data_IF_311778632172
#
_entry.id   IF_311778632172
#
_cell.length_a   1.000
_cell.length_b   1.000
_cell.length_c   1.000
_cell.angle_alpha   90.00
_cell.angle_beta   90.00
_cell.angle_gamma   90.00
#
_symmetry.space_group_name_H-M   'P 1'
#
loop_
_entity.id
_entity.type
_entity.pdbx_description
1 polymer ?
#
# COMPACT_ATOMS: atom_id res chain seq x y z
N UNK A 1 -7.99 8.33 -21.70
CA UNK A 1 -8.76 7.62 -21.53
C UNK A 1 -7.78 6.30 -22.00
N UNK A 2 -8.22 4.78 -22.15
CA UNK A 2 -7.07 4.00 -22.76
C UNK A 2 -7.84 3.57 -24.04
N UNK A 3 -7.32 3.43 -25.08
CA UNK A 3 -7.89 3.09 -26.23
C UNK A 3 -7.80 1.28 -26.36
N UNK A 4 -6.59 1.14 -25.86
CA UNK A 4 -6.46 -0.49 -26.64
C UNK A 4 -5.81 -0.62 -25.23
N UNK A 5 -5.81 -2.28 -24.63
CA UNK A 5 -4.87 -2.92 -23.74
C UNK A 5 -4.65 -4.16 -24.49
N UNK A 6 -3.22 -5.06 -23.61
CA UNK A 6 -2.94 -6.38 -24.37
C UNK A 6 -3.52 -6.90 -23.35
N UNK A 7 -4.40 -8.37 -23.00
CA UNK A 7 -4.69 -9.00 -22.35
C UNK A 7 -3.61 -10.23 -21.98
N UNK A 8 -4.12 -10.84 -21.09
CA UNK A 8 -3.00 -11.97 -20.32
C UNK A 8 -2.96 -13.35 -21.08
N UNK A 9 -3.58 -13.11 -22.13
CA UNK A 9 -3.34 -14.70 -23.30
C UNK A 9 -2.89 -13.67 -24.64
N UNK A 10 -2.05 -12.29 -23.95
CA UNK A 10 -1.54 -11.73 -25.57
C UNK A 10 -2.72 -11.32 -26.58
N UNK A 11 -3.79 -10.81 -26.60
CA UNK A 11 -4.65 -10.26 -27.50
C UNK A 11 -5.01 -9.03 -27.16
N UNK A 12 -5.10 -7.95 -27.90
CA UNK A 12 -5.47 -6.64 -28.03
C UNK A 12 -6.88 -6.44 -27.97
N UNK A 13 -7.18 -5.98 -27.01
CA UNK A 13 -8.80 -5.24 -27.06
C UNK A 13 -9.22 -3.96 -26.98
N UNK A 14 -9.97 -3.43 -27.42
CA UNK A 14 -10.17 -2.08 -27.29
C UNK A 14 -12.12 -1.99 -26.28
N UNK A 15 -12.11 -2.74 -26.19
CA UNK A 15 -13.57 -2.72 -25.14
C UNK A 15 -13.51 -2.70 -23.47
N UNK A 16 -14.17 -1.19 -23.91
CA UNK A 16 -13.84 -0.64 -22.47
C UNK A 16 -14.57 -1.38 -21.21
N UNK A 17 -15.13 -2.23 -21.45
CA UNK A 17 -15.55 -3.16 -19.63
C UNK A 17 -14.08 -4.06 -19.46
N UNK A 18 -13.51 -4.84 -21.06
CA UNK A 18 -12.18 -5.53 -20.18
C UNK A 18 -11.21 -4.76 -20.00
N UNK A 19 -11.08 -3.70 -21.10
CA UNK A 19 -9.42 -2.97 -20.24
C UNK A 19 -10.10 -2.37 -19.01
N UNK A 20 -11.49 -1.98 -18.29
CA UNK A 20 -11.25 -2.04 -16.95
C UNK A 20 -11.05 -2.83 -16.35
N UNK A 21 -11.55 -4.21 -16.59
CA UNK A 21 -11.57 -5.25 -16.23
C UNK A 21 -9.51 -5.96 -15.71
N UNK A 22 -9.15 -5.68 -16.91
CA UNK A 22 -7.97 -5.81 -16.99
C UNK A 22 -6.74 -5.29 -16.14
N UNK A 23 -7.39 -4.02 -16.24
CA UNK A 23 -6.63 -3.10 -15.18
C UNK A 23 -6.52 -3.27 -13.66
N UNK A 24 -7.95 -3.22 -13.43
CA UNK A 24 -8.35 -4.32 -12.13
C UNK A 24 -7.70 -5.11 -11.61
N UNK A 25 -7.63 -6.04 -12.18
CA UNK A 25 -7.35 -7.82 -12.27
C UNK A 25 -5.21 -7.20 -12.07
N UNK A 26 -4.83 -6.80 -12.48
CA UNK A 26 -3.49 -5.85 -12.88
C UNK A 26 -3.13 -5.59 -11.36
N UNK A 27 -3.95 -4.85 -10.61
CA UNK A 27 -3.69 -4.29 -9.62
C UNK A 27 -4.13 -4.70 -8.63
N UNK A 28 -5.20 -5.27 -8.49
CA UNK A 28 -5.83 -6.54 -7.68
C UNK A 28 -4.08 -7.36 -7.15
N UNK A 29 -3.97 -8.05 -8.46
CA UNK A 29 -2.59 -8.95 -8.51
C UNK A 29 -1.45 -8.57 -8.03
N UNK A 30 -0.94 -7.19 -8.21
CA UNK A 30 -0.01 -6.28 -8.18
C UNK A 30 0.29 -6.20 -6.18
N UNK A 31 -1.15 -5.81 -6.07
CA UNK A 31 -0.83 -5.01 -4.44
C UNK A 31 -1.52 -6.26 -3.51
N UNK A 32 -2.00 -7.95 -4.40
CA UNK A 32 -2.22 -8.99 -3.57
C UNK A 32 -1.33 -9.11 -2.32
N UNK A 33 -1.30 -9.19 -1.41
CA UNK A 33 -0.35 -9.30 -0.52
C UNK A 33 0.09 -11.05 -0.43
N UNK A 34 1.08 -11.19 -0.77
CA UNK A 34 2.01 -12.13 -0.68
C UNK A 34 1.88 -12.75 0.23
N UNK A 35 1.24 -13.27 1.10
CA UNK A 35 1.52 -14.10 2.72
C UNK A 35 2.70 -15.72 2.74
N UNK A 36 3.39 -15.47 1.66
CA UNK A 36 4.07 -16.35 0.94
C UNK A 36 5.47 -17.15 1.89
N UNK A 37 5.59 -16.16 3.47
CA UNK A 37 6.41 -16.63 4.21
C UNK A 37 6.09 -15.96 5.58
N UNK A 38 5.14 -16.45 6.01
CA UNK A 38 4.87 -16.09 7.57
C UNK A 38 5.57 -16.59 8.74
N UNK A 39 6.12 -17.74 8.33
CA UNK A 39 7.08 -18.18 8.99
C UNK A 39 8.68 -17.30 9.03
N UNK A 40 9.08 -16.68 8.07
CA UNK A 40 10.04 -15.99 7.98
C UNK A 40 9.56 -14.41 8.50
N UNK A 41 8.36 -14.30 8.00
CA UNK A 41 7.76 -12.55 9.07
C UNK A 41 7.96 -12.75 10.21
N UNK A 42 7.83 -14.08 10.92
CA UNK A 42 7.58 -14.53 11.87
C UNK A 42 9.06 -14.59 12.89
N UNK A 43 9.94 -15.51 12.13
CA UNK A 43 11.55 -15.34 12.44
C UNK A 43 12.29 -14.05 12.22
N UNK A 44 11.61 -13.03 11.31
CA UNK A 44 11.96 -11.74 11.03
C UNK A 44 11.64 -10.92 12.68
N UNK A 45 10.39 -10.86 13.25
CA UNK A 45 10.25 -10.59 14.06
C UNK A 45 10.44 -10.95 15.07
N UNK A 46 11.33 -12.01 15.33
CA UNK A 46 11.88 -12.43 16.68
C UNK A 46 12.84 -11.97 16.86
N UNK A 47 13.94 -11.88 15.30
CA UNK A 47 14.87 -11.66 15.38
C UNK A 47 15.70 -9.89 15.66
N UNK A 48 13.71 -9.16 15.15
CA UNK A 48 14.37 -7.82 15.56
C UNK A 48 13.76 -7.61 17.24
N UNK A 49 14.75 -7.14 17.58
CA UNK A 49 14.89 -6.22 18.73
C UNK A 49 14.25 -4.94 19.00
N UNK A 50 12.73 -4.87 18.97
CA UNK A 50 11.77 -4.00 18.82
C UNK A 50 11.85 -3.09 19.95
N UNK A 51 12.17 -2.01 20.35
CA UNK A 51 12.38 -1.38 21.54
C UNK A 51 10.69 -1.14 22.28
N UNK A 52 10.72 -1.72 23.04
CA UNK A 52 9.14 -1.71 23.78
C UNK A 52 8.93 -0.46 23.76
N UNK A 53 7.62 -0.42 24.17
CA UNK A 53 7.22 1.08 24.22
C UNK A 53 7.04 1.64 25.76
N UNK A 54 7.41 2.41 25.49
CA UNK A 54 6.28 2.86 27.47
C UNK A 54 5.17 3.11 27.48
N UNK A 55 4.52 2.99 28.79
CA UNK A 55 3.65 3.57 28.91
C UNK A 55 2.73 4.40 28.25
N UNK A 56 3.59 5.87 28.53
CA UNK A 56 3.14 7.29 27.74
C UNK A 56 3.47 7.03 26.07
N UNK A 57 4.17 6.48 25.33
CA UNK A 57 4.20 6.49 24.14
C UNK A 57 3.27 5.42 23.42
N UNK A 58 2.85 4.07 24.61
CA UNK A 58 1.35 3.46 23.90
C UNK A 58 0.16 4.18 24.39
N UNK A 59 -0.14 5.31 25.00
CA UNK A 59 -0.75 5.66 25.28
C UNK A 59 -1.22 7.45 24.51
N UNK A 60 -0.35 7.61 23.51
CA UNK A 60 -0.18 8.50 22.46
C UNK A 60 -0.29 7.77 21.34
N UNK A 61 -0.15 6.53 20.60
CA UNK A 61 -0.30 5.81 20.10
C UNK A 61 -1.85 5.72 19.64
N UNK A 62 -2.43 5.11 20.92
CA UNK A 62 -3.74 4.69 20.95
C UNK A 62 -4.45 5.73 20.88
N UNK A 63 -4.12 7.28 21.35
CA UNK A 63 -4.87 8.36 21.24
C UNK A 63 -5.58 8.52 20.03
N UNK A 64 -6.84 8.97 19.81
CA UNK A 64 -7.70 9.53 18.75
C UNK A 64 -6.58 10.35 17.61
N UNK A 65 -6.47 10.22 16.40
CA UNK A 65 -6.60 11.45 15.71
C UNK A 65 -6.66 12.50 15.89
N UNK A 66 -6.17 13.40 15.81
CA UNK A 66 -7.09 14.88 15.27
C UNK A 66 -6.40 15.43 14.28
N UNK A 67 -7.46 16.25 13.65
CA UNK A 67 -7.55 16.85 12.48
C UNK A 67 -6.11 18.14 12.63
N UNK A 68 -5.87 19.12 13.67
CA UNK A 68 -4.76 19.44 13.48
C UNK A 68 -2.93 18.94 12.97
N UNK A 69 -3.67 17.59 13.49
CA UNK A 69 -1.84 16.83 13.67
C UNK A 69 -1.69 16.11 12.15
N UNK A 70 -3.09 15.65 11.41
CA UNK A 70 -3.40 15.27 10.01
C UNK A 70 -2.76 16.38 9.33
N UNK A 71 -3.46 17.93 9.54
CA UNK A 71 -2.72 19.34 9.03
C UNK A 71 -1.17 19.38 8.54
N UNK A 72 -0.78 19.46 10.15
CA UNK A 72 0.46 19.77 10.25
C UNK A 72 1.55 18.37 9.74
N UNK A 73 0.90 17.37 9.69
CA UNK A 73 1.49 15.72 9.04
C UNK A 73 2.02 16.13 7.64
N UNK A 74 0.46 17.25 6.58
CA UNK A 74 0.10 17.05 5.45
C UNK A 74 1.39 18.17 5.01
N UNK A 75 1.33 19.60 5.92
CA UNK A 75 2.34 20.78 5.01
C UNK A 75 3.78 20.60 5.67
N UNK A 76 4.31 19.21 6.56
CA UNK A 76 5.45 19.14 6.79
C UNK A 76 6.00 17.83 5.20
N UNK A 77 4.96 17.27 4.49
CA UNK A 77 5.45 16.53 3.41
C UNK A 77 6.00 17.27 2.50
N UNK A 78 7.14 16.57 1.92
CA UNK A 78 8.00 17.25 1.00
C UNK A 78 7.42 17.30 -0.37
N UNK A 79 7.45 18.46 -0.80
CA UNK A 79 6.83 18.81 -2.04
C UNK A 79 6.71 17.81 -3.08
N UNK A 80 6.27 17.44 -4.14
CA UNK A 80 6.25 16.66 -5.23
C UNK A 80 6.52 15.34 -5.22
N UNK A 81 6.63 14.93 -4.20
CA UNK A 81 7.30 13.26 -4.21
C UNK A 81 5.37 12.81 -4.25
N UNK A 82 5.84 12.50 -5.81
CA UNK A 82 4.93 10.85 -6.39
C UNK A 82 5.16 9.96 -5.28
N UNK A 83 4.58 9.09 -5.00
CA UNK A 83 4.32 7.59 -3.99
C UNK A 83 4.59 6.89 -5.81
N UNK A 84 5.47 6.85 -5.58
CA UNK A 84 6.22 5.70 -6.55
C UNK A 84 7.65 5.56 -7.19
N UNK A 85 8.31 4.84 -7.49
CA UNK A 85 9.20 4.63 -8.82
C UNK A 85 8.36 5.16 -10.20
#
# INVERSE_FOLDING_TARGET
>A
QIDAIKNDKGDITTDATEIQTIIRDYYKQLYAHKLENLEEMDKFLDTCTLPSLNQEEVKTLNRRIIRSEVETAIKSLPPKKSPGP
#
